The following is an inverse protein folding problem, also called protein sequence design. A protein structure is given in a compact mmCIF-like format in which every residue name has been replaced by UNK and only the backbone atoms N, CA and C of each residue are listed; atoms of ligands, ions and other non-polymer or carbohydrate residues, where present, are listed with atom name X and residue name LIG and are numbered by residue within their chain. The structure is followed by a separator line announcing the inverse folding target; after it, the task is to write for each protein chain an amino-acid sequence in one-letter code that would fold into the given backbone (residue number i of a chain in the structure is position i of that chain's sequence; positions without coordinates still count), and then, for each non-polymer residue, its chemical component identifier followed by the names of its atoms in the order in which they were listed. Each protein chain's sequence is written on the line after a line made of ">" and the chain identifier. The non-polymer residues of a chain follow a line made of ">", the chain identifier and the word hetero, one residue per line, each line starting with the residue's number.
data_IF_343860312747
#
_entry.id   IF_343860312747
#
_cell.length_a   1.000
_cell.length_b   1.000
_cell.length_c   1.000
_cell.angle_alpha   90.00
_cell.angle_beta   90.00
_cell.angle_gamma   90.00
#
_symmetry.space_group_name_H-M   'P 1'
#
loop_
_entity.id
_entity.type
_entity.pdbx_description
1 polymer ?
#
# COMPACT_ATOMS: atom_id res chain seq x y z
N UNK A 1 20.33 -7.99 -21.24
CA UNK A 1 20.16 -8.24 -19.50
C UNK A 1 18.53 -7.82 -19.64
N UNK A 2 17.16 -8.87 -19.26
CA UNK A 2 16.16 -8.48 -18.95
C UNK A 2 15.70 -7.62 -18.28
N UNK A 3 15.36 -6.43 -18.41
CA UNK A 3 15.14 -5.38 -17.61
C UNK A 3 14.04 -6.16 -16.64
N UNK A 4 13.85 -5.97 -15.48
CA UNK A 4 12.52 -6.80 -14.92
C UNK A 4 11.24 -5.69 -15.01
N UNK A 5 10.38 -5.98 -14.06
CA UNK A 5 9.26 -5.04 -14.02
C UNK A 5 9.57 -3.59 -13.22
N UNK A 6 9.03 -2.57 -13.48
CA UNK A 6 9.65 -1.50 -12.87
C UNK A 6 8.37 -0.87 -12.47
N UNK A 7 8.61 0.11 -11.20
CA UNK A 7 7.84 0.23 -10.32
C UNK A 7 8.30 2.10 -9.85
N UNK A 8 7.32 2.66 -9.41
CA UNK A 8 7.45 4.12 -9.27
C UNK A 8 7.11 4.47 -7.62
N UNK A 9 8.00 5.17 -7.03
CA UNK A 9 7.79 5.48 -5.37
C UNK A 9 7.08 6.69 -5.85
N UNK A 10 6.99 7.78 -4.61
CA UNK A 10 6.44 9.02 -4.39
C UNK A 10 7.21 10.36 -5.49
N UNK A 11 8.82 9.83 -5.36
CA UNK A 11 9.10 10.96 -5.41
C UNK A 11 9.85 10.81 -7.29
N UNK A 12 8.90 9.84 -7.77
CA UNK A 12 9.00 9.98 -9.81
C UNK A 12 10.16 8.78 -9.48
N UNK A 13 10.57 8.47 -8.35
CA UNK A 13 12.28 7.34 -8.54
C UNK A 13 11.61 6.25 -9.30
N UNK A 14 11.91 6.14 -10.94
CA UNK A 14 11.92 4.27 -11.63
C UNK A 14 12.65 3.46 -10.57
N UNK A 15 12.08 2.51 -9.62
CA UNK A 15 12.65 1.45 -8.90
C UNK A 15 12.50 0.14 -9.72
N UNK A 16 13.43 -0.82 -9.30
CA UNK A 16 13.31 -1.77 -10.46
C UNK A 16 13.19 -3.13 -9.24
N UNK A 17 12.71 -4.19 -9.58
CA UNK A 17 13.02 -5.46 -8.44
C UNK A 17 13.86 -6.09 -9.16
N UNK A 18 14.50 -6.65 -7.42
CA UNK A 18 15.83 -7.19 -7.61
C UNK A 18 15.51 -8.40 -8.45
N UNK A 19 16.81 -9.27 -9.18
CA UNK A 19 16.80 -10.23 -9.49
C UNK A 19 16.49 -11.66 -8.49
N UNK A 20 17.00 -11.39 -7.51
CA UNK A 20 17.21 -12.42 -5.90
C UNK A 20 15.88 -12.30 -5.62
N UNK A 21 15.11 -11.45 -5.36
CA UNK A 21 13.26 -11.28 -5.03
C UNK A 21 12.58 -12.21 -5.65
N UNK A 22 11.73 -12.93 -5.16
CA UNK A 22 10.50 -13.94 -5.00
C UNK A 22 9.71 -13.26 -6.09
N UNK A 23 9.32 -11.81 -6.36
CA UNK A 23 8.80 -10.82 -7.04
C UNK A 23 9.01 -10.58 -8.59
N UNK A 24 10.83 -10.81 -8.80
CA UNK A 24 10.97 -10.47 -9.68
C UNK A 24 10.31 -11.31 -10.94
N UNK A 25 10.13 -12.34 -10.80
CA UNK A 25 9.50 -13.12 -12.09
C UNK A 25 7.64 -12.85 -11.90
N UNK A 26 7.19 -13.05 -10.57
CA UNK A 26 6.19 -12.56 -10.75
C UNK A 26 5.00 -11.89 -10.82
N UNK A 27 5.83 -10.31 -10.48
CA UNK A 27 5.36 -8.92 -10.66
C UNK A 27 5.53 -8.82 -12.61
N UNK A 28 6.27 -9.60 -13.61
CA UNK A 28 7.08 -9.93 -14.87
C UNK A 28 6.07 -9.95 -15.05
N UNK A 29 4.56 -11.15 -14.47
CA UNK A 29 4.03 -11.87 -15.43
C UNK A 29 2.58 -10.99 -15.25
N UNK A 30 2.26 -10.01 -14.33
CA UNK A 30 1.22 -10.08 -13.39
C UNK A 30 0.73 -8.43 -13.41
N UNK A 31 1.83 -7.46 -13.76
CA UNK A 31 1.41 -5.75 -13.09
C UNK A 31 0.27 -5.85 -13.14
N UNK A 32 -1.36 -6.17 -13.75
CA UNK A 32 -2.05 -6.02 -13.66
C UNK A 32 -3.29 -7.22 -12.87
N UNK A 33 -2.51 -7.93 -12.42
CA UNK A 33 -3.00 -9.20 -11.77
C UNK A 33 -2.50 -10.24 -11.02
N UNK A 34 -2.71 -9.51 -10.10
CA UNK A 34 -3.12 -10.01 -8.63
C UNK A 34 -4.06 -10.49 -8.91
N UNK A 35 -4.64 -11.50 -8.06
CA UNK A 35 -6.15 -12.18 -7.91
C UNK A 35 -6.89 -11.20 -7.33
N UNK A 36 -6.25 -9.86 -6.91
CA UNK A 36 -7.33 -8.73 -6.18
C UNK A 36 -6.81 -7.38 -7.00
N UNK A 37 -6.16 -7.38 -8.02
CA UNK A 37 -6.43 -6.00 -9.02
C UNK A 37 -5.64 -4.71 -8.53
N UNK A 38 -4.84 -4.98 -7.46
CA UNK A 38 -4.01 -3.58 -6.97
C UNK A 38 -2.44 -3.37 -7.20
N UNK A 39 -2.20 -2.86 -8.03
CA UNK A 39 -1.08 -2.30 -8.19
C UNK A 39 -0.19 -1.46 -7.41
N UNK A 40 0.06 -1.99 -6.14
CA UNK A 40 1.00 -1.38 -5.25
C UNK A 40 1.61 -2.55 -4.14
N UNK A 41 2.82 -1.94 -4.09
CA UNK A 41 3.77 -2.80 -3.31
C UNK A 41 4.60 -1.98 -2.27
N UNK A 42 4.39 -2.96 -1.26
CA UNK A 42 5.40 -2.40 0.18
C UNK A 42 6.65 -3.12 0.34
N UNK A 43 7.63 -1.98 0.39
CA UNK A 43 9.37 -2.89 0.76
C UNK A 43 9.80 -2.12 1.54
N UNK A 44 10.55 -2.98 2.56
CA UNK A 44 11.62 -2.69 3.19
C UNK A 44 13.25 -2.22 2.81
N UNK A 45 13.77 -2.70 1.63
CA UNK A 45 15.29 -2.36 1.82
C UNK A 45 14.62 -2.08 0.00
N UNK A 46 15.68 -0.74 -0.36
CA UNK A 46 16.19 -0.33 -1.20
C UNK A 46 17.58 -0.30 -1.73
N UNK A 47 18.28 -0.86 -2.42
CA UNK A 47 19.38 -1.31 -2.91
C UNK A 47 19.88 -0.13 -4.49
N UNK A 48 20.89 0.80 -3.85
CA UNK A 48 20.79 1.30 -5.42
C UNK A 48 22.64 1.15 -5.45
N UNK A 49 22.63 0.81 -7.20
CA UNK A 49 24.21 0.14 -7.08
C UNK A 49 23.59 1.10 -9.07
N UNK A 50 23.89 0.32 -10.00
CA UNK A 50 23.93 1.09 -11.31
C UNK A 50 22.66 1.83 -11.70
N UNK A 51 21.22 0.74 -10.67
CA UNK A 51 19.67 1.20 -10.53
C UNK A 51 19.05 1.13 -9.47
N UNK A 52 18.22 1.86 -9.19
CA UNK A 52 17.15 1.29 -7.86
C UNK A 52 17.04 -0.08 -7.77
N UNK A 53 17.02 -0.49 -6.50
CA UNK A 53 16.55 -2.35 -7.04
C UNK A 53 16.01 -2.48 -5.29
N UNK A 54 14.59 -3.00 -5.29
CA UNK A 54 13.90 -3.38 -4.53
C UNK A 54 14.29 -5.24 -4.14
N UNK A 55 14.96 -4.93 -3.14
CA UNK A 55 15.21 -6.31 -2.45
C UNK A 55 14.13 -7.26 -2.12
N UNK A 56 13.88 -6.52 -0.78
CA UNK A 56 12.29 -7.27 -0.13
C UNK A 56 11.30 -6.26 -0.11
N UNK A 57 10.25 -7.06 -1.13
CA UNK A 57 8.82 -6.43 -1.24
C UNK A 57 7.93 -7.63 -0.92
N UNK A 58 6.74 -6.99 -0.95
CA UNK A 58 5.24 -7.21 -0.90
C UNK A 58 4.05 -6.68 -1.30
N UNK A 59 3.48 -7.40 -2.48
CA UNK A 59 2.19 -7.17 -2.87
C UNK A 59 1.27 -6.82 -2.05
N UNK A 60 0.23 -5.78 -1.70
CA UNK A 60 -0.50 -5.25 -0.49
C UNK A 60 -2.22 -4.63 -1.56
N UNK A 61 -2.78 -5.03 -0.96
CA UNK A 61 -4.46 -4.78 -1.13
C UNK A 61 -4.34 -3.55 -1.04
N UNK A 62 -5.50 -2.67 -1.58
CA UNK A 62 -5.74 -1.44 -1.38
C UNK A 62 -6.40 -1.31 0.43
N UNK A 63 -7.19 -2.33 0.40
CA UNK A 63 -7.60 -1.64 2.16
C UNK A 63 -6.41 -1.33 2.90
N UNK A 64 -5.85 -2.53 2.69
CA UNK A 64 -4.32 -2.38 3.42
C UNK A 64 -3.41 -0.67 3.39
N UNK A 65 -3.43 -0.25 2.54
CA UNK A 65 -2.75 1.30 2.24
C UNK A 65 -4.53 2.06 3.32
N UNK A 66 -5.53 2.05 3.02
CA UNK A 66 -6.07 2.88 3.60
C UNK A 66 -6.48 2.64 4.52
N UNK A 67 -6.25 1.30 5.51
CA UNK A 67 -6.69 1.40 7.05
C UNK A 67 -5.08 1.59 7.61
N UNK A 68 -4.02 1.54 7.29
CA UNK A 68 -2.90 1.56 7.67
C UNK A 68 -2.29 2.59 7.49
N UNK A 69 -2.29 3.51 6.35
CA UNK A 69 -1.81 4.83 6.03
C UNK A 69 -1.47 6.07 7.48
N UNK A 70 -0.69 5.72 7.67
CA UNK A 70 -0.42 7.24 8.53
C UNK A 70 -1.23 8.80 7.94
N UNK A 71 -0.66 9.16 7.28
CA UNK A 71 -1.61 10.09 6.34
C UNK A 71 -3.38 10.59 5.77
N UNK A 72 -3.66 11.37 6.07
CA UNK A 72 -5.39 11.51 6.03
C UNK A 72 -5.88 11.03 4.69
N UNK A 73 -6.78 10.60 4.91
CA UNK A 73 -7.68 10.65 3.76
C UNK A 73 -8.39 11.49 2.76
N UNK A 74 -8.21 11.69 1.96
CA UNK A 74 -9.23 12.75 1.25
C UNK A 74 -10.28 11.99 0.06
N UNK A 75 -10.93 12.02 0.49
CA UNK A 75 -12.58 11.50 -0.52
C UNK A 75 -12.58 13.16 -1.75
N UNK A 76 -12.68 12.42 -2.90
CA UNK A 76 -12.73 12.63 -4.47
C UNK A 76 -14.40 12.73 -4.78
N UNK A 77 -14.94 13.73 -3.87
CA UNK A 77 -16.46 13.91 -4.69
C UNK A 77 -17.05 13.66 -6.13
N UNK A 78 -17.85 12.75 -5.72
CA UNK A 78 -18.10 12.41 -7.69
C UNK A 78 -17.31 11.74 -8.39
N UNK A 79 -15.92 11.51 -8.00
CA UNK A 79 -15.17 10.30 -9.01
C UNK A 79 -14.61 9.01 -8.62
N UNK A 80 -15.26 8.82 -7.12
CA UNK A 80 -15.24 7.43 -6.86
C UNK A 80 -13.81 7.07 -6.37
N UNK A 81 -13.50 7.94 -6.15
CA UNK A 81 -11.62 7.52 -5.50
C UNK A 81 -11.17 8.22 -4.35
N UNK A 82 -10.46 7.42 -3.54
CA UNK A 82 -9.72 8.21 -2.18
C UNK A 82 -8.18 8.66 -2.21
N UNK A 83 -7.86 9.61 -2.29
CA UNK A 83 -6.95 10.18 -2.20
C UNK A 83 -5.83 9.55 -1.11
N UNK A 84 -4.54 9.22 -0.51
CA UNK A 84 -3.75 9.10 0.49
C UNK A 84 -2.42 9.52 0.13
N UNK A 85 -1.86 10.34 1.16
CA UNK A 85 -1.12 10.98 0.94
C UNK A 85 -0.53 12.05 -0.11
N UNK A 86 -1.61 12.45 -0.38
CA UNK A 86 -1.23 13.46 -1.81
C UNK A 86 -1.36 12.96 -2.79
N UNK A 87 -0.78 11.39 -3.33
CA UNK A 87 -0.21 11.13 -4.25
C UNK A 87 -0.64 9.52 -4.64
N UNK A 88 -1.34 8.49 -3.47
CA UNK A 88 -1.77 7.39 -3.98
C UNK A 88 -3.67 7.59 -4.22
N UNK A 89 -3.79 7.44 -5.26
CA UNK A 89 -5.24 7.06 -5.33
C UNK A 89 -5.47 5.83 -6.41
N UNK A 90 -6.75 5.80 -5.09
CA UNK A 90 -7.45 4.69 -5.09
C UNK A 90 -8.81 4.78 -5.65
N UNK A 91 -8.85 3.53 -6.68
CA UNK A 91 -10.55 3.78 -6.68
C UNK A 91 -11.29 2.84 -6.16
N UNK A 92 -11.93 3.63 -5.57
CA UNK A 92 -13.19 2.92 -4.61
C UNK A 92 -14.56 3.82 -4.92
N UNK A 93 -15.46 3.14 -4.27
CA UNK A 93 -16.89 3.36 -4.47
C UNK A 93 -17.11 4.43 -3.17
N UNK A 94 -17.89 5.52 -3.00
CA UNK A 94 -17.92 6.86 -2.25
C UNK A 94 -18.35 5.88 -0.85
N UNK A 95 -19.35 5.03 -0.53
CA UNK A 95 -19.79 4.44 0.08
C UNK A 95 -18.84 3.46 0.59
N UNK A 96 -17.94 3.29 0.12
CA UNK A 96 -16.50 2.15 0.17
C UNK A 96 -15.54 3.21 1.50
N UNK A 97 -15.43 4.28 0.47
CA UNK A 97 -14.34 4.99 1.07
C UNK A 97 -14.81 5.46 2.59
N UNK A 98 -16.01 5.96 2.61
CA UNK A 98 -16.76 6.37 4.04
C UNK A 98 -16.57 5.38 4.85
N UNK A 99 -17.03 4.07 4.77
CA UNK A 99 -16.88 2.55 5.59
C UNK A 99 -15.27 2.65 6.01
N UNK A 100 -14.37 2.87 4.89
CA UNK A 100 -13.34 3.14 5.22
C UNK A 100 -12.75 3.85 6.11
N UNK A 101 -13.19 5.03 6.52
CA UNK A 101 -13.12 6.41 7.42
C UNK A 101 -13.18 5.71 8.55
N UNK A 102 -14.29 5.69 8.67
CA UNK A 102 -14.82 4.93 9.79
C UNK A 102 -14.36 3.78 10.42
N UNK A 103 -14.03 2.90 9.65
CA UNK A 103 -13.32 1.77 10.03
C UNK A 103 -12.13 2.30 10.80
N UNK A 104 -11.02 2.83 9.78
CA UNK A 104 -9.57 3.45 10.32
C UNK A 104 -9.75 4.38 11.66
N UNK A 105 -10.87 5.28 12.07
CA UNK A 105 -11.02 5.55 13.30
C UNK A 105 -11.30 4.73 14.52
N UNK A 106 -12.29 3.37 14.31
CA UNK A 106 -12.33 2.50 15.35
C UNK A 106 -11.34 2.00 16.05
N UNK A 107 -10.48 1.64 14.51
CA UNK A 107 -9.12 0.84 14.96
C UNK A 107 -8.11 1.58 15.31
N UNK A 108 -7.76 3.23 15.38
CA UNK A 108 -7.07 4.07 15.79
C UNK A 108 -7.37 4.13 17.38
N UNK A 109 -8.67 3.97 17.78
CA UNK A 109 -9.38 4.65 18.74
C UNK A 109 -8.89 3.29 19.41
N UNK A 110 -8.89 1.85 19.43
CA UNK A 110 -8.87 0.19 19.73
C UNK A 110 -7.60 0.32 19.88
N UNK A 111 -6.22 0.49 19.14
CA UNK A 111 -5.08 1.09 19.31
C UNK A 111 -4.53 1.31 20.08
N UNK A 112 -5.09 3.22 20.03
CA UNK A 112 -4.48 3.87 21.01
C UNK A 112 -5.29 2.87 22.57
N UNK A 113 -6.08 2.28 22.78
CA UNK A 113 -6.72 1.87 24.14
C UNK A 113 -5.66 1.02 24.02
N UNK A 114 -5.05 0.23 23.17
CA UNK A 114 -3.86 -0.82 23.51
C UNK A 114 -2.66 -0.86 24.09
N UNK A 115 -2.55 0.82 23.70
CA UNK A 115 -0.77 1.32 23.94
C UNK A 115 -1.22 1.72 25.15
N UNK A 116 -2.40 2.76 25.73
CA UNK A 116 -2.75 2.73 27.13
C UNK A 116 -2.48 1.66 28.20
N UNK A 117 -2.92 0.75 27.92
CA UNK A 117 -3.14 -0.78 28.52
C UNK A 117 -2.86 -1.73 27.73
N UNK A 118 -1.69 -2.30 27.75
CA UNK A 118 -1.23 -3.21 27.16
C UNK A 118 -1.91 -4.61 27.14
N UNK A 119 -2.58 -4.86 28.31
CA UNK A 119 -3.14 -6.22 29.03
C UNK A 119 -3.82 -5.88 28.56
N UNK A 120 -5.14 -5.10 28.27
CA UNK A 120 -6.57 -5.28 27.83
C UNK A 120 -6.44 -6.06 26.69
N UNK A 121 -7.42 -7.00 26.76
CA UNK A 121 -7.67 -7.71 24.77
C UNK A 121 -8.01 -7.01 23.72
N UNK A 122 -8.11 -6.94 22.83
CA UNK A 122 -8.92 -6.64 21.92
C UNK A 122 -10.60 -6.52 21.45
N UNK A 123 -10.88 -7.76 22.09
CA UNK A 123 -12.08 -8.06 22.01
C UNK A 123 -13.36 -7.53 23.47
N UNK A 124 -12.47 -7.09 24.52
CA UNK A 124 -13.37 -5.98 25.22
C UNK A 124 -12.97 -4.53 24.92
#
# INVERSE_FOLDING_TARGET
>A
QRSGPSLVTRDSEKVYVHPGSVNFRRLSMNATSTASGSGWICYHSCVKTTKAYLHDSTAIGKYALLLFSSSDMELTEGRGSVVVDGWIKIKMPEKGSVLCKLLRKELEALLARKVRSPATSFAD
#
